data_IF_927607030624
#
_entry.id   IF_927607030624
#
_cell.length_a   1.000
_cell.length_b   1.000
_cell.length_c   1.000
_cell.angle_alpha   90.00
_cell.angle_beta   90.00
_cell.angle_gamma   90.00
#
_symmetry.space_group_name_H-M   'P 1'
#
loop_
_entity.id
_entity.type
_entity.pdbx_description
1 polymer ?
#
# COMPACT_ATOMS: atom_id res chain seq x y z
N UNK A 1 -13.70 6.31 12.22
CA UNK A 1 -14.37 7.97 11.30
C UNK A 1 -13.30 8.21 10.42
N UNK A 2 -13.41 8.07 8.96
CA UNK A 2 -12.61 9.06 8.18
C UNK A 2 -12.50 10.85 8.23
N UNK A 3 -11.48 11.01 9.09
CA UNK A 3 -11.75 12.47 9.64
C UNK A 3 -12.20 13.31 8.64
N UNK A 4 -13.36 13.96 7.81
CA UNK A 4 -13.44 14.87 7.14
C UNK A 4 -12.43 15.91 7.52
N UNK A 5 -12.19 16.57 6.35
CA UNK A 5 -11.40 17.88 6.47
C UNK A 5 -11.60 18.80 7.42
N UNK A 6 -10.34 18.74 8.41
CA UNK A 6 -11.04 20.06 9.46
C UNK A 6 -10.01 21.07 8.42
N UNK A 7 -10.81 22.06 8.91
CA UNK A 7 -9.71 23.59 8.15
C UNK A 7 -9.31 24.08 9.86
N UNK A 8 -8.02 23.91 9.29
CA UNK A 8 -7.47 25.37 10.57
C UNK A 8 -8.26 26.89 10.16
N UNK A 9 -8.50 27.12 11.30
CA UNK A 9 -8.82 28.73 11.01
C UNK A 9 -8.18 29.40 9.78
N UNK A 10 -8.03 30.47 8.79
CA UNK A 10 -7.90 30.65 8.02
C UNK A 10 -7.31 29.84 6.85
N UNK A 11 -7.51 28.82 6.78
CA UNK A 11 -7.17 28.34 5.16
C UNK A 11 -8.29 28.36 4.72
N UNK A 12 -7.80 28.34 3.26
CA UNK A 12 -8.84 28.42 1.67
C UNK A 12 -9.15 27.02 1.61
N UNK A 13 -10.51 26.90 1.19
CA UNK A 13 -11.09 25.02 0.78
C UNK A 13 -10.05 24.73 -0.26
N UNK A 14 -9.66 25.59 -1.21
CA UNK A 14 -8.87 25.13 -2.67
C UNK A 14 -7.33 24.56 -2.15
N UNK A 15 -7.12 24.94 -0.90
CA UNK A 15 -5.79 24.29 -0.44
C UNK A 15 -6.10 22.57 0.86
N UNK A 16 -6.89 22.11 0.36
CA UNK A 16 -7.43 20.82 1.40
C UNK A 16 -6.65 20.09 0.92
N UNK A 17 -6.20 18.88 1.47
CA UNK A 17 -5.18 18.18 1.42
C UNK A 17 -5.36 17.10 -0.09
N UNK A 18 -6.94 17.01 -0.14
CA UNK A 18 -7.15 15.80 -0.71
C UNK A 18 -7.21 16.77 -2.28
N UNK A 19 -7.66 17.84 -2.52
CA UNK A 19 -7.67 18.94 -3.90
C UNK A 19 -6.55 18.65 -4.23
N UNK A 20 -5.22 18.56 -3.65
CA UNK A 20 -3.75 18.62 -3.83
C UNK A 20 -3.10 17.08 -4.22
N UNK A 21 -4.28 16.14 -3.61
CA UNK A 21 -3.80 14.85 -4.17
C UNK A 21 -4.24 14.41 -5.21
N UNK A 22 -5.63 14.72 -5.32
CA UNK A 22 -6.71 14.24 -6.69
C UNK A 22 -5.78 14.13 -8.05
N UNK A 23 -5.24 15.09 -8.65
CA UNK A 23 -4.31 15.25 -9.75
C UNK A 23 -3.22 14.15 -9.78
N UNK A 24 -2.71 13.13 -8.55
CA UNK A 24 -1.83 12.28 -8.68
C UNK A 24 -2.45 10.92 -8.77
N UNK A 25 -4.13 10.92 -8.18
CA UNK A 25 -4.47 9.65 -8.01
C UNK A 25 -5.43 9.51 -9.32
N UNK A 26 -5.61 10.43 -10.15
CA UNK A 26 -5.92 10.87 -11.60
C UNK A 26 -4.71 10.56 -12.69
N UNK A 27 -3.56 10.17 -12.45
CA UNK A 27 -2.39 9.69 -13.08
C UNK A 27 -2.78 8.34 -12.74
N UNK A 28 -2.23 8.32 -11.79
CA UNK A 28 -2.12 6.33 -11.59
C UNK A 28 -3.46 5.70 -12.10
N UNK A 29 -4.91 6.31 -11.91
CA UNK A 29 -5.81 5.36 -12.82
C UNK A 29 -6.36 5.38 -13.91
N UNK A 30 -5.22 6.68 -14.70
CA UNK A 30 -5.05 6.56 -16.17
C UNK A 30 -4.04 5.76 -16.79
N UNK A 31 -3.04 5.39 -15.85
CA UNK A 31 -2.49 4.20 -16.67
C UNK A 31 -2.65 2.68 -15.76
N UNK A 32 -3.37 2.89 -15.25
CA UNK A 32 -3.63 1.40 -14.32
C UNK A 32 -4.54 0.63 -15.24
N UNK A 33 -4.28 -0.73 -15.39
CA UNK A 33 -5.16 -1.63 -16.47
C UNK A 33 -6.37 -1.58 -15.61
N UNK A 34 -7.04 -2.10 -16.62
CA UNK A 34 -8.90 -2.11 -16.30
C UNK A 34 -9.20 -2.96 -15.22
N UNK A 35 -8.52 -4.38 -15.13
CA UNK A 35 -8.08 -4.84 -13.78
C UNK A 35 -8.17 -4.48 -12.26
N UNK A 36 -7.70 -3.57 -12.60
CA UNK A 36 -7.13 -2.63 -11.24
C UNK A 36 -7.93 -1.29 -10.84
N UNK A 37 -9.40 -1.44 -11.12
CA UNK A 37 -10.42 -0.57 -10.64
C UNK A 37 -10.28 0.32 -9.27
N UNK A 38 -10.17 -0.15 -8.06
CA UNK A 38 -10.08 0.12 -6.81
C UNK A 38 -8.67 0.79 -6.43
N UNK A 39 -8.21 2.25 -6.06
CA UNK A 39 -7.34 2.85 -5.54
C UNK A 39 -8.22 3.02 -3.87
N UNK A 40 -6.86 2.69 -3.12
CA UNK A 40 -6.76 3.35 -1.71
C UNK A 40 -5.74 4.27 -1.73
N UNK A 41 -5.92 5.30 -0.81
CA UNK A 41 -5.26 6.40 -0.13
C UNK A 41 -5.23 6.55 0.85
N UNK A 42 -4.12 6.89 1.35
CA UNK A 42 -4.08 7.22 2.83
C UNK A 42 -4.28 8.21 3.17
N UNK A 43 -5.31 9.06 4.19
CA UNK A 43 -5.73 10.58 4.21
C UNK A 43 -4.73 11.29 5.17
N UNK A 44 -3.56 11.01 5.54
CA UNK A 44 -2.64 11.68 6.11
C UNK A 44 -1.65 12.06 5.68
N UNK A 45 -1.57 11.61 4.34
CA UNK A 45 -0.33 11.31 3.58
C UNK A 45 -0.24 12.63 2.50
N UNK A 46 0.83 13.56 2.22
CA UNK A 46 0.70 14.57 1.27
C UNK A 46 2.38 13.42 -0.01
N UNK A 47 1.49 13.52 -1.16
CA UNK A 47 2.59 12.88 -1.89
C UNK A 47 3.21 14.00 -3.15
N UNK A 48 3.87 14.60 -3.21
CA UNK A 48 3.88 14.89 -4.33
C UNK A 48 4.96 13.90 -5.47
N UNK A 49 4.63 13.92 -6.92
CA UNK A 49 5.52 13.08 -7.66
C UNK A 49 5.24 13.93 -9.00
N UNK A 50 6.72 14.76 -9.45
CA UNK A 50 7.45 15.11 -10.59
C UNK A 50 7.73 14.22 -11.95
N UNK A 51 7.89 13.29 -11.81
CA UNK A 51 8.51 12.58 -12.53
C UNK A 51 7.39 11.75 -13.58
N UNK A 52 7.15 11.31 -14.40
CA UNK A 52 6.61 10.02 -15.27
C UNK A 52 6.07 9.40 -14.45
N UNK A 53 5.03 8.72 -14.09
CA UNK A 53 5.07 7.39 -13.33
C UNK A 53 5.24 6.12 -14.28
N UNK A 54 5.94 5.15 -13.26
CA UNK A 54 5.92 3.75 -14.24
C UNK A 54 4.74 2.96 -14.51
N UNK A 55 4.99 2.49 -16.06
CA UNK A 55 3.98 0.92 -16.31
C UNK A 55 3.53 0.29 -15.03
N UNK A 56 2.50 0.10 -14.58
CA UNK A 56 1.37 -0.68 -14.36
C UNK A 56 1.32 -2.11 -14.42
N UNK A 57 1.92 -2.92 -13.75
CA UNK A 57 1.51 -4.53 -13.99
C UNK A 57 -0.15 -4.89 -13.93
N UNK A 58 -0.23 -6.00 -14.56
CA UNK A 58 -1.09 -6.46 -14.44
C UNK A 58 -1.12 -7.26 -13.43
N UNK A 59 -1.46 -7.35 -12.48
CA UNK A 59 -1.28 -8.10 -10.69
C UNK A 59 -2.69 -7.35 -10.01
N UNK A 60 -3.28 -8.27 -8.92
CA UNK A 60 -4.33 -8.51 -8.14
C UNK A 60 -4.06 -6.92 -7.08
N UNK A 61 -2.53 -6.77 -6.42
CA UNK A 61 -2.51 -5.64 -6.03
C UNK A 61 -1.11 -4.98 -6.12
N UNK A 62 -1.11 -3.37 -6.55
CA UNK A 62 -0.40 -3.24 -6.48
C UNK A 62 0.15 -1.93 -5.64
N UNK A 63 1.55 -2.23 -4.79
CA UNK A 63 1.69 -1.08 -3.81
C UNK A 63 2.57 0.00 -4.21
N UNK A 64 2.27 1.34 -4.14
CA UNK A 64 3.43 2.41 -3.89
C UNK A 64 4.58 2.51 -2.82
N UNK A 65 5.72 2.44 -3.36
CA UNK A 65 6.86 2.98 -1.77
C UNK A 65 7.71 4.18 -1.96
N UNK A 66 8.46 4.41 -1.14
CA UNK A 66 9.59 5.18 -1.52
C UNK A 66 10.94 4.92 -1.12
N UNK A 67 11.89 4.52 -1.72
CA UNK A 67 12.90 4.53 -1.32
C UNK A 67 13.60 5.63 0.24
N UNK A 68 13.75 4.86 1.37
CA UNK A 68 13.87 6.09 2.29
C UNK A 68 14.88 5.45 3.09
N UNK A 69 15.77 5.80 4.34
CA UNK A 69 16.80 5.06 5.21
C UNK A 69 15.64 4.78 5.96
N UNK A 70 16.83 3.54 6.88
CA UNK A 70 15.77 2.71 7.75
C UNK A 70 15.33 3.17 8.66
N UNK A 71 15.90 4.51 9.52
CA UNK A 71 15.70 5.02 10.28
C UNK A 71 14.06 5.84 10.34
N UNK A 72 13.86 6.03 8.98
CA UNK A 72 12.30 6.82 8.64
C UNK A 72 11.18 5.29 8.65
N UNK A 73 12.07 4.42 8.13
CA UNK A 73 11.12 3.26 7.30
C UNK A 73 10.58 2.31 8.85
N UNK A 74 10.95 2.55 9.70
CA UNK A 74 10.96 1.89 11.20
C UNK A 74 9.39 2.18 11.82
N UNK A 75 8.92 3.47 11.52
CA UNK A 75 7.51 3.80 11.77
C UNK A 75 6.60 3.61 11.29
N UNK A 76 6.62 3.08 10.05
CA UNK A 76 5.72 2.68 8.43
C UNK A 76 5.50 1.46 8.50
N UNK A 77 4.80 0.61 7.14
CA UNK A 77 4.65 -0.24 6.58
C UNK A 77 5.98 -0.24 6.01
N UNK A 78 6.34 -1.44 5.35
CA UNK A 78 7.75 -1.63 4.79
C UNK A 78 7.91 -3.06 4.12
N UNK A 79 7.58 -2.96 2.38
CA UNK A 79 7.46 -3.55 1.78
C UNK A 79 9.16 -4.26 1.10
N UNK A 80 9.30 -5.36 1.39
CA UNK A 80 10.31 -5.81 1.57
C UNK A 80 10.75 -6.86 -0.21
N UNK A 81 11.37 -6.94 -1.19
CA UNK A 81 11.42 -7.58 -2.18
C UNK A 81 13.28 -7.87 -2.08
N UNK A 82 13.28 -9.32 -2.92
CA UNK A 82 14.04 -9.69 -3.40
C UNK A 82 15.49 -8.96 -4.53
N UNK A 83 16.50 -8.62 -4.02
CA UNK A 83 17.08 -7.86 -5.13
C UNK A 83 17.35 -8.83 -6.63
N UNK A 84 16.67 -9.95 -6.66
CA UNK A 84 16.76 -10.31 -8.03
C UNK A 84 15.03 -10.24 -8.75
N UNK A 85 14.31 -9.48 -7.62
CA UNK A 85 13.09 -9.65 -8.24
C UNK A 85 12.61 -8.33 -7.05
N UNK A 86 13.27 -7.09 -7.70
CA UNK A 86 12.94 -5.57 -7.19
C UNK A 86 11.38 -5.16 -6.92
N UNK A 87 10.88 -5.47 -8.18
CA UNK A 87 9.39 -5.38 -8.06
C UNK A 87 8.16 -5.98 -7.56
N UNK A 88 8.46 -7.39 -7.43
CA UNK A 88 7.95 -8.31 -6.98
C UNK A 88 8.00 -8.47 -5.04
N UNK A 89 6.32 -8.24 -4.77
CA UNK A 89 6.98 -8.30 -3.12
C UNK A 89 6.97 -9.78 -2.67
N UNK A 90 8.42 -9.53 -2.06
CA UNK A 90 8.82 -11.15 -0.87
C UNK A 90 7.96 -11.09 0.21
N UNK A 91 7.31 -10.28 0.99
CA UNK A 91 7.03 -9.65 2.11
C UNK A 91 6.47 -8.41 2.82
N UNK A 92 5.55 -8.12 3.29
CA UNK A 92 5.67 -6.63 4.32
C UNK A 92 6.06 -7.20 5.81
N UNK A 93 6.46 -6.08 5.98
CA UNK A 93 6.56 -5.69 7.63
C UNK A 93 6.08 -4.74 8.46
N UNK A 94 4.99 -4.44 9.43
CA UNK A 94 4.58 -3.42 9.51
C UNK A 94 5.67 -2.85 11.20
N UNK A 95 6.01 -1.33 11.62
CA UNK A 95 7.10 -1.38 11.99
C UNK A 95 7.89 -1.76 12.60
N UNK A 96 8.85 -2.22 11.37
CA UNK A 96 9.91 -3.19 11.85
C UNK A 96 10.67 -2.12 12.57
N UNK A 97 12.29 -2.94 13.34
CA UNK A 97 13.10 -2.54 14.35
C UNK A 97 13.86 -2.40 13.17
N UNK A 98 15.13 -1.38 14.07
CA UNK A 98 16.18 -1.16 12.76
C UNK A 98 16.97 -2.19 13.10
N UNK A 99 17.24 -3.11 13.99
CA UNK A 99 17.88 -4.77 14.01
C UNK A 99 17.40 -5.55 12.76
N UNK A 100 16.03 -5.86 12.39
CA UNK A 100 15.27 -6.26 11.79
C UNK A 100 15.58 -5.66 10.28
N UNK A 101 15.78 -4.47 9.93
CA UNK A 101 16.03 -3.61 8.61
C UNK A 101 17.57 -4.24 8.34
N UNK A 102 18.35 -4.14 9.44
CA UNK A 102 19.96 -4.02 9.22
C UNK A 102 20.07 -5.23 8.90
N UNK A 103 19.73 -6.59 9.24
CA UNK A 103 20.10 -8.13 9.00
C UNK A 103 19.07 -8.09 7.22
N UNK A 104 17.30 -7.62 6.97
CA UNK A 104 17.43 -7.60 5.84
C UNK A 104 18.36 -6.78 4.48
N UNK A 105 19.28 -5.83 4.99
CA UNK A 105 19.76 -4.59 4.38
C UNK A 105 21.02 -5.54 3.31
N UNK A 106 21.63 -6.45 3.55
CA UNK A 106 22.59 -7.47 2.89
C UNK A 106 21.61 -7.87 1.34
N UNK A 107 20.84 -8.83 1.87
CA UNK A 107 20.29 -9.71 0.83
C UNK A 107 18.67 -9.38 0.38
N UNK A 108 17.91 -8.15 0.22
CA UNK A 108 16.70 -7.46 0.04
C UNK A 108 16.98 -5.93 -0.34
N UNK A 109 15.99 -5.70 -0.68
CA UNK A 109 15.42 -4.00 -0.65
C UNK A 109 14.02 -3.79 0.12
N UNK A 110 13.83 -2.45 0.36
CA UNK A 110 12.81 -2.72 1.25
C UNK A 110 12.37 -0.85 0.98
N UNK A 111 10.76 -0.87 0.41
CA UNK A 111 10.38 0.49 0.11
C UNK A 111 9.37 0.73 1.66
N UNK A 112 9.64 1.94 1.70
CA UNK A 112 8.56 2.19 2.42
C UNK A 112 7.07 2.45 2.01
N UNK A 113 6.02 2.28 2.41
CA UNK A 113 4.77 2.10 2.32
C UNK A 113 4.08 3.72 2.18
N UNK A 114 3.33 3.81 1.35
CA UNK A 114 3.21 5.58 1.90
C UNK A 114 1.72 5.62 1.54
N UNK A 115 0.91 4.71 1.94
CA UNK A 115 -0.54 4.27 1.74
C UNK A 115 -1.43 4.39 0.20
N UNK A 116 -0.47 4.07 -0.87
CA UNK A 116 -1.31 4.36 -2.27
C UNK A 116 -1.06 2.68 -2.61
N UNK A 117 -2.22 2.15 -2.48
CA UNK A 117 -2.28 0.77 -3.29
C UNK A 117 -3.89 0.97 -4.30
N UNK A 118 -3.38 -0.14 -5.22
CA UNK A 118 -4.77 -0.31 -6.69
C UNK A 118 -4.58 -2.12 -6.44
N UNK A 119 -5.93 -2.41 -6.26
CA UNK A 119 -6.64 -3.64 -5.96
C UNK A 119 -7.48 -4.19 -6.95
N UNK A 120 -7.05 -5.26 -8.04
CA UNK A 120 -8.44 -6.16 -8.34
C UNK A 120 -9.56 -6.29 -7.86
N UNK A 121 -10.78 -6.64 -8.43
CA UNK A 121 -11.84 -6.61 -7.65
C UNK A 121 -11.82 -8.21 -7.52
N UNK A 122 -11.30 -8.94 -7.16
CA UNK A 122 -10.40 -10.73 -6.72
C UNK A 122 -10.31 -9.71 -5.24
N UNK A 123 -9.12 -8.61 -5.18
CA UNK A 123 -8.54 -8.19 -3.76
C UNK A 123 -9.43 -7.80 -3.31
N UNK A 124 -10.49 -6.71 -3.76
CA UNK A 124 -11.21 -6.53 -3.26
C UNK A 124 -12.62 -6.91 -2.25
N UNK A 125 -12.80 -8.34 -3.12
CA UNK A 125 -13.77 -9.47 -2.81
C UNK A 125 -13.49 -9.82 -1.09
N UNK A 126 -11.95 -10.28 -1.29
CA UNK A 126 -11.49 -10.79 -0.64
C UNK A 126 -11.19 -9.89 0.91
N UNK A 127 -10.97 -8.73 0.70
CA UNK A 127 -10.73 -7.63 1.55
C UNK A 127 -12.10 -7.49 2.17
N UNK A 128 -13.05 -7.44 1.78
CA UNK A 128 -14.51 -7.74 2.20
C UNK A 128 -14.61 -8.35 3.31
N UNK A 129 -14.39 -10.08 2.32
CA UNK A 129 -14.90 -11.05 3.04
C UNK A 129 -14.35 -11.46 4.39
N UNK A 130 -12.83 -10.94 4.40
CA UNK A 130 -12.40 -10.58 5.76
C UNK A 130 -12.18 -9.84 6.74
N UNK A 131 -13.25 -8.26 6.41
CA UNK A 131 -13.98 -7.39 6.97
C UNK A 131 -15.37 -7.61 7.94
N UNK A 132 -15.39 -8.74 7.28
CA UNK A 132 -17.30 -9.38 7.66
C UNK A 132 -16.71 -10.80 8.91
N UNK A 133 -17.70 -10.65 9.92
CA UNK A 133 -17.72 -12.00 10.53
C UNK A 133 -18.20 -13.27 9.69
N UNK A 134 -18.00 -14.29 9.90
CA UNK A 134 -18.00 -15.80 9.23
C UNK A 134 -19.69 -16.11 8.61
N UNK A 135 -20.67 -15.42 9.37
CA UNK A 135 -22.07 -15.43 8.94
C UNK A 135 -22.31 -14.76 8.22
N UNK A 136 -21.18 -14.09 8.10
CA UNK A 136 -21.70 -12.42 6.88
C UNK A 136 -22.62 -11.14 7.39
N UNK A 137 -22.68 -11.59 8.79
CA UNK A 137 -23.95 -10.65 9.17
C UNK A 137 -23.74 -9.32 10.01
N UNK A 138 -21.80 -9.34 10.42
CA UNK A 138 -21.64 -7.79 11.08
C UNK A 138 -20.14 -7.82 10.77
N UNK A 139 -20.08 -6.60 10.35
CA UNK A 139 -18.46 -5.80 10.29
C UNK A 139 -17.47 -6.48 11.59
N UNK A 140 -16.37 -6.81 10.92
CA UNK A 140 -15.53 -6.37 12.33
C UNK A 140 -14.29 -5.25 11.83
N UNK A 141 -13.10 -5.70 12.72
CA UNK A 141 -12.08 -4.41 12.80
C UNK A 141 -11.34 -5.59 11.57
N UNK A 142 -10.59 -4.93 10.46
CA UNK A 142 -9.68 -5.83 9.85
C UNK A 142 -8.56 -4.19 9.69
N UNK A 143 -7.30 -4.73 9.73
CA UNK A 143 -6.48 -3.54 9.33
C UNK A 143 -5.46 -4.17 7.85
N UNK A 144 -5.87 -3.31 7.33
CA UNK A 144 -5.29 -3.42 5.58
C UNK A 144 -3.63 -3.88 5.64
N UNK A 145 -3.30 -3.17 6.65
CA UNK A 145 -1.64 -3.36 7.05
C UNK A 145 -0.82 -4.71 7.71
N UNK A 146 -1.62 -4.23 8.74
CA UNK A 146 -0.95 -5.54 9.77
C UNK A 146 -1.90 -6.62 9.56
N UNK A 147 -2.51 -6.94 8.30
CA UNK A 147 -3.61 -8.21 8.88
C UNK A 147 -3.64 -8.82 6.84
N UNK A 148 -3.82 -7.57 6.24
CA UNK A 148 -4.70 -7.47 5.13
C UNK A 148 -2.62 -7.85 3.85
N UNK A 149 -1.76 -6.86 4.57
CA UNK A 149 -0.55 -6.80 3.83
C UNK A 149 0.46 -8.01 4.21
N UNK A 150 0.56 -8.55 5.54
CA UNK A 150 1.26 -9.70 6.05
C UNK A 150 0.73 -10.31 5.38
N UNK A 151 -0.45 -10.52 5.09
CA UNK A 151 -0.77 -11.76 4.34
C UNK A 151 -0.06 -11.76 2.44
N UNK A 152 0.13 -11.05 2.39
CA UNK A 152 0.73 -10.68 0.79
C UNK A 152 2.23 -11.19 0.38
N UNK A 153 2.39 -11.53 -0.66
CA UNK A 153 3.54 -12.05 -1.31
C UNK A 153 4.39 -13.14 -1.58
N UNK A 154 5.34 -13.51 -1.78
CA UNK A 154 6.22 -14.71 -1.84
C UNK A 154 6.61 -15.80 -0.46
N UNK A 155 6.81 -14.49 0.50
CA UNK A 155 7.20 -15.30 1.80
C UNK A 155 6.01 -14.49 2.68
N UNK A 156 4.57 -14.83 2.54
CA UNK A 156 3.40 -13.97 3.60
C UNK A 156 4.27 -14.62 5.01
N UNK A 157 3.59 -13.08 6.07
CA UNK A 157 4.26 -13.36 7.29
C UNK A 157 2.75 -13.68 8.14
N UNK A 158 1.67 -13.79 7.59
CA UNK A 158 0.38 -14.20 8.07
C UNK A 158 0.46 -15.60 7.04
N UNK A 159 -0.47 -17.07 7.30
CA UNK A 159 -1.04 -17.50 6.50
C UNK A 159 -2.41 -17.09 6.30
N UNK A 160 -3.18 -17.42 5.27
CA UNK A 160 -3.58 -17.19 4.44
C UNK A 160 -3.96 -18.10 3.04
N UNK A 161 -4.85 -18.71 2.84
CA UNK A 161 -5.17 -19.42 1.83
C UNK A 161 -5.15 -19.58 0.60
N UNK A 162 -6.32 -18.12 0.63
CA UNK A 162 -6.81 -17.05 -0.53
C UNK A 162 -5.49 -15.96 -0.57
N UNK A 163 -5.49 -15.33 0.07
CA UNK A 163 -4.64 -14.00 0.40
C UNK A 163 -3.15 -14.17 -0.30
N UNK A 164 -2.62 -15.32 0.55
CA UNK A 164 -1.30 -16.13 0.15
C UNK A 164 -1.55 -15.55 -1.74
N UNK A 165 -2.13 -15.81 -2.57
CA UNK A 165 -2.57 -16.35 -3.81
C UNK A 165 -2.40 -15.01 -4.43
N UNK A 166 -2.66 -14.04 -3.94
CA UNK A 166 -2.60 -12.84 -4.62
C UNK A 166 -1.46 -12.03 -5.11
N UNK A 167 -1.16 -11.93 -6.37
CA UNK A 167 -0.42 -11.57 -7.50
C UNK A 167 0.25 -10.17 -6.96
N UNK A 168 1.42 -10.19 -6.50
CA UNK A 168 1.64 -8.28 -5.75
C UNK A 168 3.09 -7.74 -6.51
N UNK A 169 2.76 -6.30 -7.01
CA UNK A 169 3.95 -5.99 -7.31
C UNK A 169 4.35 -4.72 -6.67
N UNK A 170 5.09 -4.38 -6.07
CA UNK A 170 5.48 -2.66 -5.51
C UNK A 170 6.12 -1.89 -6.71
N UNK A 171 6.02 -1.33 -6.41
CA UNK A 171 6.70 0.37 -7.41
C UNK A 171 6.91 1.74 -6.52
N UNK A 172 8.32 1.95 -6.80
CA UNK A 172 8.60 2.92 -6.28
C UNK A 172 8.01 4.07 -6.67
N UNK A 173 7.41 5.01 -5.98
CA UNK A 173 6.78 6.70 -6.50
C UNK A 173 8.12 7.45 -7.25
N UNK A 174 8.17 7.86 -8.15
CA UNK A 174 9.40 9.04 -8.29
C UNK A 174 8.82 10.37 -8.19
#
# INVERSE_FOLDING_TARGET
PIPVFRWARGQRLSQNLLSLQLPLYERIMKKAPESLHTLIASGDVYIRANQPLQEIPEVDVVCYGLWVEPSLAKNHGVFVSSRKSPDTLDFMLQKPSLETLGELAGSHLFLMDIGIWLLSDKAVRLLMKHSYTEDGKAMKAYDLYAEFGLALGKNPRITDSELNQLSVAILPLP
#
